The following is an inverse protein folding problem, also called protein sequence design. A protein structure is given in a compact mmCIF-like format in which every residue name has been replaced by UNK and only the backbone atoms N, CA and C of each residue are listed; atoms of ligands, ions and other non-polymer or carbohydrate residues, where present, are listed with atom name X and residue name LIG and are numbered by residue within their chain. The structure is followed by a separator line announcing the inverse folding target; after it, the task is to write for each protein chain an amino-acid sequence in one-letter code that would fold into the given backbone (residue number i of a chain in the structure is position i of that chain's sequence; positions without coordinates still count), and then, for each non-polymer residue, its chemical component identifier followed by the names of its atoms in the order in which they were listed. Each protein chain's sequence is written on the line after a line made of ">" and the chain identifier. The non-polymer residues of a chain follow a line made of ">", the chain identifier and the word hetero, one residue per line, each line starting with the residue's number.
data_IF_301081214753
#
_entry.id   IF_301081214753
#
_cell.length_a   1.000
_cell.length_b   1.000
_cell.length_c   1.000
_cell.angle_alpha   90.00
_cell.angle_beta   90.00
_cell.angle_gamma   90.00
#
_symmetry.space_group_name_H-M   'P 1'
#
loop_
_entity.id
_entity.type
_entity.pdbx_description
1 polymer ?
#
# COMPACT_ATOMS: atom_id res chain seq x y z
N UNK A 1 16.01 18.94 -20.05
CA UNK A 1 15.02 19.00 -19.49
C UNK A 1 13.56 19.05 -20.38
N UNK A 2 14.11 19.61 -21.68
CA UNK A 2 13.26 19.28 -22.78
C UNK A 2 12.61 17.57 -23.25
N UNK A 3 11.83 17.50 -22.56
CA UNK A 3 11.62 15.74 -22.43
C UNK A 3 10.16 15.32 -21.74
N UNK A 4 9.42 14.51 -22.45
CA UNK A 4 8.54 13.68 -21.19
C UNK A 4 8.72 12.85 -20.59
N UNK A 5 8.47 12.66 -19.10
CA UNK A 5 9.41 11.46 -18.37
C UNK A 5 8.29 10.48 -18.50
N UNK A 6 9.26 9.19 -18.46
CA UNK A 6 8.60 7.58 -18.85
C UNK A 6 8.78 7.05 -17.76
N UNK A 7 7.48 6.66 -16.80
CA UNK A 7 7.73 5.79 -15.66
C UNK A 7 7.40 3.74 -15.60
N UNK A 8 8.20 3.34 -15.77
CA UNK A 8 8.34 1.57 -15.58
C UNK A 8 7.56 1.21 -13.87
N UNK A 9 6.94 2.10 -13.62
CA UNK A 9 6.50 2.14 -11.96
C UNK A 9 4.90 2.55 -11.97
N UNK A 10 4.27 2.37 -11.29
CA UNK A 10 3.05 3.33 -10.44
C UNK A 10 3.07 3.67 -9.29
N UNK A 11 2.98 5.45 -9.04
CA UNK A 11 3.07 5.97 -7.83
C UNK A 11 1.13 6.20 -7.65
N UNK A 12 1.75 6.01 -5.81
CA UNK A 12 0.08 6.54 -5.43
C UNK A 12 0.05 7.15 -4.28
N UNK A 13 -0.61 8.03 -4.35
CA UNK A 13 -0.67 9.01 -3.00
C UNK A 13 -2.43 8.84 -2.38
N UNK A 14 -1.54 8.71 -0.93
CA UNK A 14 -3.25 9.12 -0.23
C UNK A 14 -2.87 9.87 1.07
N UNK A 15 -3.83 10.51 1.39
CA UNK A 15 -4.06 11.65 2.27
C UNK A 15 -3.88 11.26 4.06
N UNK A 16 -3.32 11.66 4.57
CA UNK A 16 -3.72 11.64 6.22
C UNK A 16 -4.75 12.55 6.65
N UNK A 17 -5.44 11.88 7.77
CA UNK A 17 -6.87 12.44 8.59
C UNK A 17 -6.49 12.50 9.71
N UNK A 18 -6.29 13.45 10.45
CA UNK A 18 -6.68 13.10 11.99
C UNK A 18 -7.87 13.80 12.41
N UNK A 19 -8.64 13.28 12.14
CA UNK A 19 -10.09 13.84 12.18
C UNK A 19 -11.00 13.46 13.40
N UNK A 20 -10.66 12.55 14.21
CA UNK A 20 -10.67 11.67 15.43
C UNK A 20 -10.31 12.90 16.55
N UNK A 21 -9.65 13.44 16.36
CA UNK A 21 -8.73 14.35 17.67
C UNK A 21 -10.07 15.68 17.39
N UNK A 22 -11.03 16.33 16.68
CA UNK A 22 -12.23 16.45 16.65
C UNK A 22 -13.42 16.77 16.67
N UNK A 23 -14.30 16.67 17.99
CA UNK A 23 -15.10 15.55 17.91
C UNK A 23 -16.84 16.06 17.45
N UNK A 24 -16.40 17.96 16.80
CA UNK A 24 -17.24 18.47 16.15
C UNK A 24 -16.88 18.85 14.77
N UNK A 25 -16.55 17.67 14.61
CA UNK A 25 -16.01 17.37 13.05
C UNK A 25 -16.18 16.66 12.31
N UNK A 26 -17.57 16.91 11.35
CA UNK A 26 -17.50 15.83 10.13
C UNK A 26 -16.39 15.11 9.31
N UNK A 27 -16.46 13.57 9.74
CA UNK A 27 -15.88 12.88 8.97
C UNK A 27 -15.96 12.74 7.41
N UNK A 28 -17.00 13.12 7.32
CA UNK A 28 -16.94 13.28 5.65
C UNK A 28 -15.99 14.08 4.87
N UNK A 29 -15.39 13.65 3.87
CA UNK A 29 -14.81 14.46 2.99
C UNK A 29 -15.68 14.78 1.89
N UNK A 30 -14.83 16.10 1.26
CA UNK A 30 -15.59 16.29 -0.41
C UNK A 30 -14.55 17.62 -0.67
N UNK A 31 -15.05 19.00 -1.60
CA UNK A 31 -14.32 19.90 -2.47
C UNK A 31 -13.18 20.52 -1.07
N UNK A 32 -13.46 20.83 0.10
CA UNK A 32 -12.68 21.30 1.05
C UNK A 32 -11.96 20.29 2.22
N UNK A 33 -10.98 20.76 1.58
CA UNK A 33 -9.39 19.96 2.36
C UNK A 33 -9.85 19.76 4.08
N UNK A 34 -9.83 18.71 4.27
CA UNK A 34 -9.59 18.43 5.74
C UNK A 34 -8.33 17.39 6.14
N UNK A 35 -7.31 16.95 5.07
CA UNK A 35 -6.35 16.04 5.21
C UNK A 35 -4.81 17.25 5.64
N UNK A 36 -4.19 16.36 6.57
CA UNK A 36 -3.25 17.24 7.75
C UNK A 36 -1.55 16.93 6.56
N UNK A 37 -1.78 15.49 5.97
CA UNK A 37 -0.88 15.43 5.55
C UNK A 37 -0.90 14.31 4.58
N UNK A 38 0.15 13.72 3.63
CA UNK A 38 -0.32 13.25 2.67
C UNK A 38 1.07 11.76 2.33
N UNK A 39 1.17 10.74 2.51
CA UNK A 39 2.30 9.52 1.65
C UNK A 39 2.21 9.70 -0.20
N UNK A 40 3.49 8.98 -0.10
CA UNK A 40 3.55 8.82 -1.48
C UNK A 40 4.36 7.40 -1.82
N UNK A 41 3.86 6.20 -2.19
CA UNK A 41 4.55 4.90 -2.65
C UNK A 41 4.62 4.51 -3.90
N UNK A 42 5.72 3.77 -4.41
CA UNK A 42 6.13 3.57 -5.68
C UNK A 42 5.90 1.79 -5.83
N UNK A 43 5.73 0.92 -6.37
CA UNK A 43 5.03 0.15 -7.02
C UNK A 43 5.37 -0.15 -8.51
N UNK A 44 5.55 -1.53 -9.02
CA UNK A 44 5.50 -1.86 -10.24
C UNK A 44 3.84 -2.54 -11.00
N UNK A 45 3.13 -2.58 -9.98
CA UNK A 45 1.84 -3.11 -10.08
C UNK A 45 0.90 -1.65 -9.29
N UNK A 46 -0.14 -1.24 -9.56
CA UNK A 46 -1.22 -0.47 -8.82
C UNK A 46 -1.74 -1.45 -7.26
N UNK A 47 -1.41 -2.22 -7.20
CA UNK A 47 -2.15 -3.23 -5.71
C UNK A 47 -0.69 -3.22 -5.21
N UNK A 48 0.22 -3.40 -5.39
CA UNK A 48 1.86 -3.27 -4.67
C UNK A 48 1.79 -1.70 -4.13
N UNK A 49 1.80 -0.58 -5.18
CA UNK A 49 1.56 0.81 -4.59
C UNK A 49 0.63 1.05 -3.74
N UNK A 50 -0.38 0.43 -3.83
CA UNK A 50 -1.49 0.87 -3.26
C UNK A 50 -1.87 0.60 -1.41
N UNK A 51 -1.35 -0.80 -1.49
CA UNK A 51 -0.89 -1.26 -0.28
C UNK A 51 0.25 -0.70 0.40
N UNK A 52 1.15 -0.57 -0.15
CA UNK A 52 2.57 0.53 0.40
C UNK A 52 2.21 1.63 0.53
N UNK A 53 1.10 2.64 -0.01
CA UNK A 53 0.34 3.75 0.54
C UNK A 53 -0.11 3.56 1.93
N UNK A 54 -1.22 2.77 1.90
CA UNK A 54 -1.64 2.11 2.79
C UNK A 54 -1.23 1.80 4.37
N UNK A 55 -0.06 1.57 3.90
CA UNK A 55 0.96 1.13 5.02
C UNK A 55 1.43 2.60 5.82
N UNK A 56 1.65 3.19 5.08
CA UNK A 56 2.29 4.58 5.05
C UNK A 56 1.30 5.59 6.17
N UNK A 57 0.08 5.59 5.65
CA UNK A 57 -0.71 6.64 6.10
C UNK A 57 -1.10 6.14 8.07
N UNK A 58 -1.19 4.91 8.04
CA UNK A 58 -1.67 4.87 9.46
C UNK A 58 -0.63 3.60 9.91
N UNK A 59 0.06 3.59 11.04
CA UNK A 59 0.88 2.64 11.77
C UNK A 59 0.12 0.98 12.01
N UNK A 60 -1.35 1.73 12.57
CA UNK A 60 -2.13 0.43 12.73
C UNK A 60 -2.98 -0.34 11.68
N UNK A 61 -2.66 0.37 10.41
CA UNK A 61 -3.16 -0.37 9.09
C UNK A 61 -2.24 -1.40 8.52
N UNK A 62 -2.57 -2.21 8.41
CA UNK A 62 -1.77 -3.43 7.68
C UNK A 62 -1.36 -3.53 5.98
N UNK A 63 -2.47 -2.89 5.41
CA UNK A 63 -2.96 -2.82 3.68
C UNK A 63 -4.06 -2.32 3.59
N UNK A 64 -4.88 -3.26 2.66
CA UNK A 64 -6.38 -2.74 2.28
C UNK A 64 -7.02 -4.41 2.63
N UNK A 65 -7.38 -3.53 4.53
CA UNK A 65 -7.79 -5.00 4.87
C UNK A 65 -8.80 -4.52 5.08
N UNK A 66 -9.89 -6.10 4.53
CA UNK A 66 -11.61 -5.83 4.64
C UNK A 66 -12.15 -5.75 6.67
N UNK A 67 -11.44 -6.30 7.06
CA UNK A 67 -11.80 -6.39 8.65
C UNK A 67 -12.18 -5.25 9.44
N UNK A 68 -11.44 -4.35 9.39
CA UNK A 68 -11.55 -3.05 9.77
C UNK A 68 -12.66 -2.55 9.92
N UNK A 69 -13.34 -2.17 8.72
CA UNK A 69 -14.39 -1.83 8.77
C UNK A 69 -16.33 -2.69 8.32
N UNK A 70 -17.00 -2.62 9.12
CA UNK A 70 -18.33 -3.55 7.89
C UNK A 70 -18.89 -2.38 6.73
N UNK A 71 -19.65 -3.15 6.33
CA UNK A 71 -20.44 -2.73 4.95
C UNK A 71 -21.04 -1.46 5.52
N UNK A 72 -20.80 -0.23 4.54
CA UNK A 72 -21.90 0.68 5.42
C UNK A 72 -22.14 1.25 3.84
N UNK A 73 -23.23 1.21 2.75
CA UNK A 73 -23.78 1.93 1.81
C UNK A 73 -23.72 3.54 1.52
N UNK A 74 -23.97 4.03 2.75
CA UNK A 74 -23.79 5.50 3.13
C UNK A 74 -22.66 6.44 2.93
N UNK A 75 -21.51 5.09 3.51
CA UNK A 75 -20.03 5.88 3.93
C UNK A 75 -19.09 5.75 2.28
N UNK A 76 -19.97 4.86 1.62
CA UNK A 76 -19.54 4.34 0.16
C UNK A 76 -20.32 5.65 -0.74
N UNK A 77 -21.21 6.15 -0.68
CA UNK A 77 -22.23 6.87 -1.49
C UNK A 77 -21.51 8.27 -0.99
N UNK A 78 -21.17 8.56 0.25
CA UNK A 78 -20.72 9.81 0.54
C UNK A 78 -19.47 9.60 1.40
N UNK A 79 -18.14 10.26 1.07
CA UNK A 79 -17.25 9.82 1.00
C UNK A 79 -16.55 10.10 2.57
N UNK A 80 -15.36 9.30 3.18
CA UNK A 80 -15.67 9.47 4.69
C UNK A 80 -13.59 9.18 4.69
N UNK A 81 -13.19 9.55 5.57
CA UNK A 81 -11.75 9.24 5.79
C UNK A 81 -11.17 7.71 5.55
N UNK A 82 -12.27 6.83 5.76
CA UNK A 82 -12.48 5.44 6.57
C UNK A 82 -13.07 4.80 4.97
N UNK A 83 -13.54 5.21 3.72
CA UNK A 83 -14.17 4.37 3.13
C UNK A 83 -13.38 3.35 2.37
N UNK A 84 -12.36 3.55 2.46
CA UNK A 84 -11.43 2.41 1.51
C UNK A 84 -11.32 0.83 2.45
N UNK A 85 -12.06 1.38 3.36
CA UNK A 85 -11.80 -0.36 4.68
C UNK A 85 -13.59 -0.35 4.37
N UNK A 86 -14.30 0.38 4.48
CA UNK A 86 -15.58 0.02 3.82
C UNK A 86 -16.00 -0.55 2.67
N UNK A 87 -15.02 -0.04 1.31
CA UNK A 87 -14.63 -0.67 0.60
C UNK A 87 -14.07 -1.83 0.33
N UNK A 88 -13.03 -2.08 1.27
CA UNK A 88 -12.60 -3.87 1.22
C UNK A 88 -13.74 -4.40 2.11
N UNK A 89 -14.18 -3.70 2.59
CA UNK A 89 -15.29 -4.70 3.27
C UNK A 89 -16.40 -5.25 2.25
N UNK A 90 -16.85 -4.15 1.60
CA UNK A 90 -18.35 -4.59 0.57
C UNK A 90 -17.68 -5.48 -0.30
N UNK A 91 -15.99 -5.50 -1.15
CA UNK A 91 -15.74 -6.47 -2.09
C UNK A 91 -15.75 -8.17 -1.13
N UNK A 92 -15.50 -7.92 0.09
CA UNK A 92 -15.43 -9.31 0.68
C UNK A 92 -16.95 -9.92 0.92
N UNK A 93 -17.67 -8.80 1.20
CA UNK A 93 -19.52 -9.70 1.31
C UNK A 93 -19.46 -9.83 -0.50
N UNK A 94 -18.84 -9.83 -1.51
CA UNK A 94 -19.23 -10.27 -2.52
C UNK A 94 -20.04 -8.95 -3.27
N UNK A 95 -20.22 -7.37 -3.20
CA UNK A 95 -20.37 -6.82 -4.03
C UNK A 95 -19.92 -6.45 -5.34
N UNK A 96 -20.98 -6.37 -6.86
CA UNK A 96 -20.48 -6.40 -7.58
C UNK A 96 -19.87 -5.35 -8.06
N UNK A 97 -18.62 -5.57 -8.86
CA UNK A 97 -18.01 -3.71 -9.84
C UNK A 97 -18.72 -2.77 -9.85
N UNK A 98 -19.89 -3.06 -10.86
CA UNK A 98 -21.06 -2.40 -11.14
C UNK A 98 -21.72 -1.76 -9.63
N UNK A 99 -22.00 -1.84 -8.99
CA UNK A 99 -22.80 -1.47 -7.71
C UNK A 99 -21.54 -0.85 -7.07
N UNK A 100 -20.26 -1.20 -6.77
CA UNK A 100 -19.33 -0.22 -6.17
C UNK A 100 -19.00 0.84 -7.07
N UNK A 101 -19.17 0.97 -8.51
CA UNK A 101 -19.05 1.87 -9.28
C UNK A 101 -20.30 2.66 -9.14
N UNK A 102 -21.71 2.38 -8.85
CA UNK A 102 -22.76 3.52 -8.79
C UNK A 102 -22.67 3.79 -7.41
N UNK A 103 -22.29 3.01 -6.63
CA UNK A 103 -22.27 3.68 -5.09
C UNK A 103 -20.90 5.13 -5.09
N UNK A 104 -19.94 4.59 -5.49
CA UNK A 104 -18.47 4.89 -5.03
C UNK A 104 -18.23 6.56 -6.31
N UNK A 105 -18.31 6.24 -7.67
CA UNK A 105 -17.93 6.62 -9.16
C UNK A 105 -16.22 6.32 -8.66
N UNK A 106 -15.93 5.23 -8.56
CA UNK A 106 -14.42 5.30 -8.25
C UNK A 106 -14.80 4.25 -9.56
N UNK A 107 -13.82 4.71 -10.78
CA UNK A 107 -13.51 3.82 -11.57
C UNK A 107 -13.43 2.61 -11.74
N UNK A 108 -14.26 1.77 -12.58
CA UNK A 108 -13.86 0.17 -12.69
C UNK A 108 -12.57 -0.15 -12.38
N UNK A 109 -11.70 -0.10 -13.31
CA UNK A 109 -10.25 -0.25 -12.93
C UNK A 109 -9.62 -0.10 -12.05
N UNK A 110 -9.99 1.02 -11.20
CA UNK A 110 -9.23 0.66 -10.04
C UNK A 110 -10.30 -0.28 -8.60
N UNK A 111 -11.26 -0.52 -9.13
CA UNK A 111 -12.18 -1.48 -8.58
C UNK A 111 -11.71 -2.63 -8.45
N UNK A 112 -11.47 -2.86 -9.91
CA UNK A 112 -11.11 -4.27 -10.26
C UNK A 112 -9.57 -4.61 -9.55
N UNK A 113 -8.69 -3.44 -9.18
CA UNK A 113 -7.18 -3.73 -9.05
C UNK A 113 -7.48 -4.30 -7.38
N UNK A 114 -8.67 -3.30 -6.59
CA UNK A 114 -8.95 -3.85 -5.25
C UNK A 114 -9.95 -5.42 -4.79
N UNK A 115 -10.85 -5.36 -6.34
CA UNK A 115 -11.31 -6.67 -6.05
C UNK A 115 -10.01 -8.22 -5.82
N UNK A 116 -8.42 -7.53 -6.67
CA UNK A 116 -7.49 -8.49 -6.97
C UNK A 116 -6.56 -8.92 -5.80
N UNK A 117 -7.14 -7.77 -4.52
CA UNK A 117 -6.32 -7.93 -3.54
C UNK A 117 -7.03 -8.82 -2.45
N UNK A 118 -8.52 -8.52 -2.58
CA UNK A 118 -9.75 -9.08 -1.89
C UNK A 118 -9.89 -10.67 -1.98
N UNK A 119 -9.74 -10.72 -3.42
CA UNK A 119 -9.76 -12.16 -3.45
C UNK A 119 -8.72 -12.87 -3.43
N UNK A 120 -7.06 -12.26 -3.19
CA UNK A 120 -6.47 -13.08 -2.92
C UNK A 120 -6.02 -13.48 -1.36
N UNK A 121 -7.01 -12.38 -0.62
CA UNK A 121 -7.11 -12.90 0.73
C UNK A 121 -7.91 -14.27 1.21
N UNK A 122 -9.01 -14.32 0.36
CA UNK A 122 -9.36 -15.99 -0.01
C UNK A 122 -8.81 -16.85 -0.33
N UNK A 123 -7.69 -16.83 -1.17
CA UNK A 123 -6.35 -17.82 -1.30
C UNK A 123 -5.80 -18.26 -0.31
N UNK A 124 -5.77 -16.75 0.72
CA UNK A 124 -4.49 -17.40 2.02
C UNK A 124 -5.27 -17.55 3.03
N UNK A 125 -6.39 -17.20 2.75
CA UNK A 125 -7.54 -17.76 4.11
C UNK A 125 -7.80 -19.38 4.01
N UNK A 126 -7.58 -20.27 3.22
CA UNK A 126 -7.60 -21.41 2.71
C UNK A 126 -5.76 -22.42 2.92
N UNK A 127 -5.11 -21.42 3.74
CA UNK A 127 -3.98 -21.63 4.11
C UNK A 127 -4.22 -21.98 6.03
N UNK A 128 -3.53 -22.59 6.45
CA UNK A 128 -3.16 -22.22 8.13
C UNK A 128 -1.58 -22.21 8.16
N UNK A 129 -1.19 -22.51 9.53
CA UNK A 129 0.04 -21.92 9.96
C UNK A 129 0.85 -22.94 9.22
N UNK A 130 1.96 -22.10 8.03
CA UNK A 130 3.19 -23.12 8.09
C UNK A 130 2.81 -23.53 6.95
N UNK A 131 1.53 -23.97 5.82
CA UNK A 131 1.61 -24.48 4.94
C UNK A 131 1.52 -24.17 3.32
N UNK A 132 1.60 -22.31 3.52
CA UNK A 132 1.89 -21.33 2.56
C UNK A 132 3.04 -21.78 1.38
N UNK A 133 2.70 -22.49 0.13
CA UNK A 133 3.78 -22.33 -0.61
C UNK A 133 4.84 -21.23 -1.13
N UNK A 134 5.59 -21.82 -1.90
CA UNK A 134 6.50 -20.55 -2.44
C UNK A 134 5.58 -19.86 -3.07
N UNK A 135 5.20 -20.46 -4.27
CA UNK A 135 4.34 -19.24 -4.85
C UNK A 135 3.04 -18.07 -4.55
N UNK A 136 2.20 -18.65 -3.50
CA UNK A 136 1.45 -18.17 -2.69
C UNK A 136 2.40 -16.79 -2.20
N UNK A 137 2.94 -17.09 -1.44
CA UNK A 137 4.24 -16.28 -0.96
C UNK A 137 4.25 -15.34 -1.56
N UNK A 138 5.22 -15.68 -2.63
CA UNK A 138 6.16 -14.48 -3.62
C UNK A 138 5.11 -14.13 -4.49
N UNK A 139 3.46 -14.11 -4.45
CA UNK A 139 2.76 -14.04 -5.59
C UNK A 139 1.65 -12.79 -4.42
N UNK A 140 1.63 -13.01 -3.20
CA UNK A 140 1.17 -12.17 -1.87
C UNK A 140 2.23 -10.54 -2.22
N UNK A 141 3.16 -11.10 -1.75
CA UNK A 141 4.48 -10.09 -2.03
C UNK A 141 4.41 -9.16 -3.10
N UNK A 142 4.00 -9.50 -4.61
CA UNK A 142 4.03 -8.90 -5.74
C UNK A 142 2.74 -7.99 -5.40
N UNK A 143 2.03 -8.66 -5.06
CA UNK A 143 0.44 -7.41 -4.96
C UNK A 143 0.21 -6.62 -3.97
N UNK A 144 1.64 -6.66 -3.08
CA UNK A 144 1.78 -5.65 -1.70
C UNK A 144 1.42 -5.88 -0.69
N UNK A 145 1.26 -7.48 0.03
CA UNK A 145 1.08 -7.73 0.93
C UNK A 145 2.28 -7.47 2.01
N UNK A 146 1.67 -7.13 3.26
CA UNK A 146 2.75 -7.13 4.55
C UNK A 146 2.69 -8.66 5.10
N UNK A 147 3.73 -8.46 5.84
CA UNK A 147 4.20 -10.03 6.51
C UNK A 147 2.94 -10.02 7.84
N UNK A 148 2.26 -8.83 8.05
CA UNK A 148 1.44 -8.89 8.99
C UNK A 148 -0.04 -9.30 8.58
N UNK A 149 -0.02 -8.50 7.08
CA UNK A 149 -1.22 -9.18 6.87
C UNK A 149 -1.57 -10.84 6.18
N UNK A 150 -0.27 -11.48 6.25
CA UNK A 150 -0.48 -13.02 5.49
C UNK A 150 -0.86 -13.09 6.45
N UNK A 151 0.22 -13.04 7.52
CA UNK A 151 0.22 -13.34 8.90
C UNK A 151 -1.40 -13.69 10.05
N UNK A 152 -2.00 -12.44 9.73
CA UNK A 152 -3.36 -12.33 10.17
C UNK A 152 -4.02 -13.52 9.70
N UNK A 153 -4.12 -13.92 8.03
CA UNK A 153 -5.30 -14.31 7.08
C UNK A 153 -4.89 -15.88 7.28
N UNK A 154 -3.69 -16.45 7.88
CA UNK A 154 -2.73 -17.92 7.76
C UNK A 154 -2.89 -18.26 9.32
N UNK A 155 -3.57 -17.08 10.68
CA UNK A 155 -3.61 -17.44 11.85
C UNK A 155 -1.96 -17.92 12.16
N UNK A 156 -0.74 -17.25 11.46
CA UNK A 156 0.27 -16.62 12.04
C UNK A 156 0.77 -15.97 12.76
N UNK A 157 2.23 -15.77 12.88
CA UNK A 157 2.82 -14.51 13.53
C UNK A 157 3.58 -14.00 12.23
N UNK A 158 3.89 -11.98 12.27
CA UNK A 158 4.33 -12.10 11.43
C UNK A 158 6.20 -12.61 11.52
N UNK A 159 6.69 -12.75 12.12
CA UNK A 159 8.06 -13.53 12.48
C UNK A 159 8.03 -14.62 11.86
N UNK A 160 6.74 -15.58 11.55
CA UNK A 160 7.09 -16.58 11.09
C UNK A 160 7.05 -16.77 9.96
N UNK A 161 6.42 -15.75 9.53
CA UNK A 161 5.62 -15.01 7.86
C UNK A 161 7.85 -14.39 7.41
N UNK A 162 8.04 -13.75 7.99
CA UNK A 162 9.11 -13.52 7.21
C UNK A 162 10.26 -14.43 7.49
N UNK A 163 10.32 -15.17 8.54
CA UNK A 163 11.29 -16.29 8.73
C UNK A 163 11.23 -17.58 7.01
N UNK A 164 9.67 -17.79 7.06
CA UNK A 164 8.95 -18.63 5.70
C UNK A 164 9.53 -18.01 4.42
N UNK A 165 9.61 -16.61 4.31
CA UNK A 165 10.10 -15.76 3.57
C UNK A 165 11.55 -15.69 2.92
N UNK A 166 12.19 -15.63 4.02
CA UNK A 166 13.90 -15.76 4.29
C UNK A 166 14.08 -17.28 3.37
N UNK A 167 13.63 -18.32 3.73
CA UNK A 167 13.98 -19.42 3.90
C UNK A 167 13.61 -19.82 2.40
N UNK A 168 12.65 -19.19 1.90
CA UNK A 168 12.22 -19.24 0.43
C UNK A 168 13.01 -17.99 -0.77
N UNK A 169 13.88 -17.61 -0.07
CA UNK A 169 14.62 -16.53 -0.67
C UNK A 169 13.80 -15.28 -1.63
N UNK A 170 12.19 -14.94 -0.41
CA UNK A 170 11.70 -14.38 -1.27
C UNK A 170 12.51 -12.95 -0.78
N UNK A 171 13.13 -12.15 -1.85
CA UNK A 171 13.59 -10.62 -0.79
C UNK A 171 12.92 -9.78 -1.83
N UNK A 172 12.56 -8.17 -1.46
CA UNK A 172 12.42 -7.33 -2.60
C UNK A 172 13.66 -7.10 -3.36
N UNK A 173 13.50 -6.17 -4.60
CA UNK A 173 14.62 -6.25 -5.37
C UNK A 173 14.32 -4.58 -5.28
N UNK A 174 15.66 -3.56 -5.51
CA UNK A 174 15.89 -2.16 -5.40
C UNK A 174 15.95 -1.63 -6.76
N UNK A 175 14.92 -0.35 -7.29
CA UNK A 175 15.35 0.12 -8.73
C UNK A 175 14.85 1.22 -8.63
N UNK A 176 15.93 1.87 -8.97
CA UNK A 176 16.24 3.46 -9.75
C UNK A 176 14.88 3.93 -10.02
N UNK A 177 15.00 5.50 -10.02
CA UNK A 177 14.21 6.49 -10.82
C UNK A 177 15.20 7.07 -11.83
N UNK A 178 15.12 6.93 -13.28
CA UNK A 178 15.57 7.20 -13.63
C UNK A 178 14.86 8.60 -14.83
N UNK A 179 13.46 8.89 -14.39
CA UNK A 179 12.72 9.29 -15.25
C UNK A 179 12.45 8.94 -16.74
N UNK A 180 13.03 8.03 -17.38
CA UNK A 180 12.99 7.74 -18.62
C UNK A 180 12.88 5.92 -18.73
N UNK A 181 12.33 5.27 -17.59
CA UNK A 181 11.62 4.00 -18.00
C UNK A 181 13.74 3.18 -18.23
N UNK A 182 14.23 3.34 -18.25
CA UNK A 182 15.61 2.47 -18.38
C UNK A 182 16.32 2.94 -19.74
N UNK A 183 15.89 4.00 -20.27
CA UNK A 183 16.03 4.31 -21.85
C UNK A 183 17.47 4.78 -21.46
N UNK A 184 17.78 5.35 -20.39
CA UNK A 184 19.60 6.00 -19.85
C UNK A 184 19.79 5.83 -18.42
N UNK A 185 20.83 5.28 -18.52
CA UNK A 185 21.36 4.69 -17.26
C UNK A 185 21.23 6.35 -16.05
N UNK A 186 20.31 6.09 -14.79
CA UNK A 186 20.64 7.14 -13.62
C UNK A 186 21.73 7.16 -13.18
N UNK A 187 22.03 8.86 -13.40
CA UNK A 187 23.32 8.75 -12.68
C UNK A 187 23.05 9.17 -11.00
N UNK A 188 21.39 9.19 -10.61
CA UNK A 188 21.32 8.89 -8.72
C UNK A 188 20.90 8.07 -8.50
N UNK A 189 21.09 8.35 -6.93
CA UNK A 189 20.38 7.00 -5.96
C UNK A 189 18.98 7.03 -5.50
N UNK A 190 17.94 7.56 -6.25
CA UNK A 190 16.49 7.60 -5.80
C UNK A 190 16.12 6.08 -6.48
N UNK A 191 15.36 5.63 -4.88
CA UNK A 191 15.26 4.18 -5.20
C UNK A 191 13.99 3.71 -4.25
N UNK A 192 13.50 2.74 -4.56
CA UNK A 192 12.18 2.32 -4.55
C UNK A 192 12.56 0.50 -4.26
N UNK A 193 11.83 -0.18 -3.54
CA UNK A 193 12.11 -1.59 -3.00
C UNK A 193 10.36 -1.93 -3.83
N UNK A 194 10.39 -3.25 -4.51
CA UNK A 194 9.26 -4.18 -5.32
C UNK A 194 9.72 -5.37 -5.45
N UNK A 195 8.93 -6.41 -5.36
CA UNK A 195 8.80 -7.91 -5.30
C UNK A 195 8.33 -8.37 -6.85
N UNK A 196 8.48 -6.88 -8.26
CA UNK A 196 8.20 -7.37 -9.18
C UNK A 196 9.84 -7.17 -10.24
N UNK A 197 10.77 -7.56 -9.59
CA UNK A 197 11.57 -6.96 -10.12
C UNK A 197 12.55 -8.58 -9.99
N UNK A 198 13.76 -8.94 -10.45
CA UNK A 198 14.52 -9.86 -11.04
C UNK A 198 15.81 -9.88 -10.29
N UNK A 199 16.36 -8.99 -10.52
CA UNK A 199 17.62 -8.12 -9.86
C UNK A 199 17.73 -6.92 -9.36
N UNK A 200 18.27 -6.64 -8.92
CA UNK A 200 19.07 -4.85 -8.42
C UNK A 200 19.29 -4.15 -9.21
N UNK A 201 18.99 -3.27 -8.86
CA UNK A 201 19.99 -2.11 -9.79
C UNK A 201 21.07 -1.40 -9.58
N UNK A 202 21.64 -1.70 -8.22
CA UNK A 202 23.29 -0.96 -7.64
C UNK A 202 23.48 -1.86 -7.35
N UNK A 203 24.91 -2.10 -6.52
CA UNK A 203 25.90 -2.81 -5.72
C UNK A 203 25.54 -2.20 -4.51
N UNK A 204 25.64 -2.70 -3.39
CA UNK A 204 25.55 -2.88 -2.17
C UNK A 204 26.85 -3.29 -1.09
N UNK A 205 27.78 -2.07 -1.63
CA UNK A 205 28.85 -1.67 -0.58
C UNK A 205 29.63 -1.96 0.93
N UNK A 206 28.69 -1.58 1.33
CA UNK A 206 28.46 -1.78 3.16
C UNK A 206 28.68 -0.52 3.51
N UNK A 207 29.00 -0.44 4.90
CA UNK A 207 29.43 0.80 5.76
C UNK A 207 28.73 2.06 5.65
N UNK A 208 27.38 2.05 5.67
CA UNK A 208 26.70 2.75 5.22
C UNK A 208 25.88 3.30 6.60
N UNK A 209 25.54 5.04 6.79
CA UNK A 209 24.58 5.49 8.04
C UNK A 209 23.12 5.70 7.23
N UNK A 210 22.17 4.80 8.37
CA UNK A 210 21.10 5.12 8.02
C UNK A 210 20.42 6.20 8.68
N UNK A 211 19.27 7.39 7.95
CA UNK A 211 18.86 8.00 9.01
C UNK A 211 17.34 7.79 8.52
N UNK A 212 16.28 7.96 9.45
CA UNK A 212 15.02 7.54 9.58
C UNK A 212 14.47 9.08 9.11
N UNK A 213 13.40 8.84 8.02
CA UNK A 213 12.42 9.98 8.53
C UNK A 213 11.20 10.27 9.36
N UNK A 214 10.58 10.83 9.28
CA UNK A 214 9.42 10.79 10.15
C UNK A 214 8.22 10.80 9.38
N UNK A 215 7.94 10.02 8.57
CA UNK A 215 6.98 9.41 7.61
C UNK A 215 6.11 9.96 7.97
N UNK A 216 4.65 10.01 7.58
CA UNK A 216 3.85 10.90 7.42
C UNK A 216 3.42 12.25 8.10
N UNK A 217 3.22 13.53 7.83
CA UNK A 217 2.59 14.36 8.67
C UNK A 217 1.56 14.04 9.27
N UNK A 218 1.53 14.59 10.52
CA UNK A 218 0.01 14.33 11.58
C UNK A 218 0.04 15.68 12.18
N UNK A 219 -0.81 15.70 13.02
CA UNK A 219 -0.90 16.39 13.95
C UNK A 219 -0.18 16.80 15.58
N UNK A 220 0.75 17.69 15.73
CA UNK A 220 1.77 16.74 16.63
C UNK A 220 3.29 16.42 16.10
N UNK A 221 3.50 15.98 14.73
CA UNK A 221 4.48 15.45 13.69
C UNK A 221 4.52 16.29 12.46
N UNK A 222 5.19 17.26 12.35
CA UNK A 222 5.66 18.11 11.74
C UNK A 222 6.77 18.15 10.61
N UNK A 223 6.72 19.65 9.96
CA UNK A 223 8.17 19.32 9.50
C UNK A 223 9.44 20.00 9.67
N UNK A 224 9.47 19.75 11.49
CA UNK A 224 10.25 20.11 12.14
C UNK A 224 11.22 18.98 12.59
N UNK A 225 10.73 18.37 12.30
CA UNK A 225 11.24 16.25 12.32
C UNK A 225 12.01 16.51 10.63
N UNK A 226 10.91 16.53 9.76
CA UNK A 226 12.21 16.36 8.32
C UNK A 226 13.35 17.57 8.53
N UNK A 227 13.56 18.52 9.39
CA UNK A 227 14.45 19.47 9.72
C UNK A 227 15.80 18.96 10.47
N UNK A 228 15.32 18.02 11.03
CA UNK A 228 16.45 17.28 11.85
C UNK A 228 16.80 15.99 11.42
N UNK A 229 16.25 15.56 10.17
CA UNK A 229 16.88 14.24 9.77
C UNK A 229 17.87 14.66 8.42
#
# INVERSE_FOLDING_TARGET
>A
ACFEPSLDYCVVKIPRWDLAKFNRVSTKIGSSMKSVGEVMSIGRSFEEAFQKALRMVDENVNGFDPNIKKVNENELREPTDKRMFVLAAALREGYTIEKLYELTKIDRWFLEKFKNIIDYYKTLDAYDSGSVTCDVLKRAKKIGFSDKQIAAAIKSTELAVRKLREEYKITPFVKQIDTVAAEWPASTNYLYLTYNGTSHDLDFPGELVMVLGSGVYRIGSSVEFDWCA
#
